data_IF_493246301719
#
_entry.id   IF_493246301719
#
_cell.length_a   1.000
_cell.length_b   1.000
_cell.length_c   1.000
_cell.angle_alpha   90.00
_cell.angle_beta   90.00
_cell.angle_gamma   90.00
#
_symmetry.space_group_name_H-M   'P 1'
#
loop_
_entity.id
_entity.type
_entity.pdbx_description
1 polymer ?
#
# COMPACT_ATOMS: atom_id res chain seq x y z
N UNK A 1 30.05 -11.22 15.44
CA UNK A 1 30.79 -10.74 16.72
C UNK A 1 30.00 -9.79 17.50
N UNK A 2 29.28 -10.24 18.91
CA UNK A 2 28.51 -9.65 19.87
C UNK A 2 28.52 -8.33 19.88
N UNK A 3 27.24 -7.74 19.95
CA UNK A 3 26.55 -6.25 20.39
C UNK A 3 26.33 -5.80 21.61
N UNK A 4 26.93 -7.26 22.75
CA UNK A 4 26.86 -6.71 23.87
C UNK A 4 28.13 -6.36 24.94
N UNK A 5 29.49 -5.38 23.70
CA UNK A 5 30.78 -4.53 24.49
C UNK A 5 31.15 -3.41 24.06
N UNK A 6 29.87 -2.46 23.76
CA UNK A 6 30.18 -1.45 23.10
C UNK A 6 30.61 -0.67 24.98
N UNK A 7 31.66 -0.24 25.28
CA UNK A 7 31.59 0.20 26.72
C UNK A 7 30.52 1.55 26.90
N UNK A 8 30.05 1.09 28.11
CA UNK A 8 29.06 2.33 28.44
C UNK A 8 30.00 3.85 28.41
N UNK A 9 29.14 4.64 27.81
CA UNK A 9 29.84 5.90 27.58
C UNK A 9 30.43 6.48 29.24
N UNK A 10 29.22 6.38 30.10
CA UNK A 10 29.85 6.74 31.29
C UNK A 10 30.34 6.82 31.77
N UNK A 11 30.84 4.71 31.82
CA UNK A 11 32.52 3.85 32.09
C UNK A 11 33.86 4.27 31.63
N UNK A 12 33.31 5.09 30.13
CA UNK A 12 34.25 5.27 29.82
C UNK A 12 35.19 6.73 29.94
N UNK A 13 34.00 8.01 30.46
CA UNK A 13 34.58 8.85 31.15
C UNK A 13 34.96 9.21 32.02
N UNK A 14 33.85 7.85 33.62
CA UNK A 14 34.62 7.66 34.65
C UNK A 14 36.21 7.30 35.00
N UNK A 15 36.50 5.88 33.89
CA UNK A 15 38.17 5.90 33.61
C UNK A 15 38.66 6.28 32.75
N UNK A 16 38.60 7.62 32.47
CA UNK A 16 39.36 8.93 31.69
C UNK A 16 39.83 10.14 32.90
N UNK A 17 38.43 9.84 33.86
CA UNK A 17 38.53 10.74 34.52
C UNK A 17 39.53 9.86 35.97
N UNK A 18 39.41 8.66 36.13
CA UNK A 18 40.14 7.73 36.90
C UNK A 18 41.40 8.12 36.84
N UNK A 19 41.81 7.82 35.26
CA UNK A 19 43.54 7.59 34.79
C UNK A 19 44.06 8.90 34.78
N UNK A 20 43.28 10.24 34.87
CA UNK A 20 43.74 11.50 34.82
C UNK A 20 43.65 11.85 36.54
N UNK A 21 43.41 11.38 37.02
CA UNK A 21 42.98 11.73 38.78
C UNK A 21 44.45 11.90 39.61
N UNK A 22 44.89 10.55 39.22
CA UNK A 22 46.41 10.72 40.29
C UNK A 22 47.65 11.17 39.43
N UNK A 23 47.43 12.30 38.22
CA UNK A 23 48.30 12.67 37.38
C UNK A 23 47.68 14.24 37.99
N UNK A 24 46.89 14.48 39.05
CA UNK A 24 46.61 16.05 39.56
C UNK A 24 46.10 15.91 40.85
N UNK A 25 46.79 15.16 42.18
CA UNK A 25 46.16 14.94 43.29
C UNK A 25 45.64 16.21 43.77
N UNK A 26 45.49 17.70 43.45
CA UNK A 26 45.37 18.25 44.01
C UNK A 26 44.24 19.52 43.15
N UNK A 27 43.53 19.42 42.92
CA UNK A 27 42.51 20.33 41.96
C UNK A 27 41.52 20.57 42.69
N UNK A 28 41.07 19.96 42.78
CA UNK A 28 40.02 20.52 43.76
C UNK A 28 39.54 21.11 45.31
N UNK A 29 41.27 21.05 45.54
CA UNK A 29 41.00 21.88 46.94
C UNK A 29 41.54 23.48 46.40
N UNK A 30 41.92 24.13 45.63
CA UNK A 30 41.99 25.52 45.13
C UNK A 30 41.18 25.76 44.60
N UNK A 31 39.71 26.73 45.10
CA UNK A 31 39.22 27.86 43.68
C UNK A 31 40.10 28.10 42.37
N UNK A 32 40.63 28.95 42.62
CA UNK A 32 42.05 29.13 41.13
C UNK A 32 41.61 28.26 40.11
N UNK A 33 42.30 27.16 41.07
CA UNK A 33 42.83 26.19 40.13
C UNK A 33 41.48 25.11 39.33
N UNK A 34 40.44 25.07 39.98
CA UNK A 34 39.39 24.56 39.52
C UNK A 34 39.10 25.43 38.48
N UNK A 35 38.36 26.81 38.75
CA UNK A 35 38.22 27.68 37.17
C UNK A 35 38.98 27.61 36.63
N UNK A 36 40.45 27.56 36.61
CA UNK A 36 41.66 27.55 35.21
C UNK A 36 41.09 26.38 34.77
N UNK A 37 41.13 25.58 35.44
CA UNK A 37 41.00 24.07 34.52
C UNK A 37 39.23 23.96 33.67
N UNK A 38 37.99 24.53 34.09
CA UNK A 38 36.69 25.05 33.36
C UNK A 38 37.18 25.56 32.44
N UNK A 39 37.96 26.67 32.43
CA UNK A 39 37.86 27.68 31.42
C UNK A 39 39.16 26.95 30.05
N UNK A 40 40.41 26.11 30.63
CA UNK A 40 41.41 26.02 29.90
C UNK A 40 40.26 24.69 29.00
N UNK A 41 39.78 23.99 29.41
CA UNK A 41 38.42 22.64 28.97
C UNK A 41 37.76 23.18 28.14
N UNK A 42 36.96 24.15 28.56
CA UNK A 42 36.15 24.61 27.57
C UNK A 42 36.38 25.38 26.26
N UNK A 43 37.87 26.27 26.41
CA UNK A 43 38.57 26.46 25.69
C UNK A 43 39.28 25.47 24.61
N UNK A 44 39.33 24.71 25.21
CA UNK A 44 40.12 23.43 24.12
C UNK A 44 38.82 22.57 23.44
N UNK A 45 38.00 22.59 24.06
CA UNK A 45 36.37 22.54 23.36
C UNK A 45 35.89 23.23 22.48
N UNK A 46 35.99 24.70 22.60
CA UNK A 46 35.31 25.44 21.78
C UNK A 46 36.38 25.43 20.50
N UNK A 47 37.92 25.22 20.87
CA UNK A 47 38.58 25.14 19.54
C UNK A 47 38.63 23.62 19.02
N UNK A 48 37.98 22.28 19.35
CA UNK A 48 37.94 21.32 18.72
C UNK A 48 36.89 21.42 17.99
N UNK A 49 35.66 22.18 18.56
CA UNK A 49 34.41 22.30 17.59
C UNK A 49 34.50 22.91 16.94
N UNK A 50 35.08 24.01 16.64
CA UNK A 50 35.72 25.30 15.85
C UNK A 50 36.31 24.60 14.43
N UNK A 51 37.17 23.45 14.62
CA UNK A 51 38.13 22.73 13.98
C UNK A 51 37.18 21.59 13.19
N UNK A 52 36.03 20.63 14.17
CA UNK A 52 35.36 19.84 13.67
C UNK A 52 34.35 20.55 12.77
N UNK A 53 34.20 21.80 12.93
CA UNK A 53 33.04 22.50 12.23
C UNK A 53 33.50 23.14 10.56
N UNK A 54 34.33 23.36 10.97
CA UNK A 54 35.71 23.79 9.66
C UNK A 54 35.73 22.21 8.74
N UNK A 55 35.87 21.31 8.97
CA UNK A 55 36.23 19.99 8.37
C UNK A 55 34.80 19.52 7.51
N UNK A 56 33.73 19.17 8.53
CA UNK A 56 32.00 19.07 8.46
C UNK A 56 31.80 20.06 7.31
N UNK A 57 31.85 21.60 7.84
CA UNK A 57 31.27 22.94 7.18
C UNK A 57 31.07 22.41 5.90
N UNK A 58 31.60 22.36 5.07
CA UNK A 58 31.66 21.98 3.44
C UNK A 58 30.98 20.65 2.88
N UNK A 59 30.84 19.75 3.61
CA UNK A 59 29.89 18.68 3.65
C UNK A 59 28.92 18.89 3.58
N UNK A 60 28.44 19.74 4.80
CA UNK A 60 26.76 20.17 5.63
C UNK A 60 26.54 20.65 4.54
N UNK A 61 27.18 21.88 4.20
CA UNK A 61 26.61 23.01 3.28
C UNK A 61 26.62 22.52 1.77
N UNK A 62 26.86 22.05 1.24
CA UNK A 62 26.74 21.06 0.17
C UNK A 62 25.41 20.14 0.10
N UNK A 63 25.04 19.72 1.06
CA UNK A 63 23.86 18.68 1.07
C UNK A 63 22.92 19.21 1.49
N UNK A 64 22.87 20.82 2.07
CA UNK A 64 21.23 21.47 2.68
C UNK A 64 20.79 22.62 1.45
N UNK A 65 19.99 22.43 0.94
CA UNK A 65 19.51 23.36 -0.25
C UNK A 65 19.32 24.55 0.29
N UNK A 66 19.44 25.07 2.22
CA UNK A 66 18.59 25.99 2.65
C UNK A 66 20.09 25.94 3.28
N UNK A 67 20.69 27.90 3.40
CA UNK A 67 21.69 27.50 4.07
C UNK A 67 21.27 27.76 5.88
N UNK A 68 20.09 28.39 5.98
CA UNK A 68 19.55 28.25 7.28
C UNK A 68 19.81 27.29 8.18
N UNK A 69 19.38 25.74 7.46
CA UNK A 69 19.48 24.76 8.36
C UNK A 69 21.21 24.57 7.89
N UNK A 70 21.62 24.54 7.48
CA UNK A 70 23.11 23.72 7.83
C UNK A 70 23.90 24.64 8.55
N UNK A 71 23.48 26.02 9.26
CA UNK A 71 24.06 27.01 9.74
C UNK A 71 23.49 26.21 11.37
N UNK A 72 22.11 25.54 11.29
CA UNK A 72 21.87 25.58 12.49
C UNK A 72 22.24 24.09 13.11
N UNK A 73 22.51 23.13 12.17
CA UNK A 73 23.45 21.72 12.09
C UNK A 73 24.61 22.01 12.84
N UNK A 74 24.99 23.03 12.27
CA UNK A 74 26.59 23.62 12.56
C UNK A 74 26.82 23.67 13.79
N UNK A 75 25.81 24.93 14.59
CA UNK A 75 26.22 25.23 15.89
C UNK A 75 25.50 24.07 16.87
N UNK A 76 24.56 23.36 16.65
CA UNK A 76 24.25 22.31 17.29
C UNK A 76 25.40 21.20 17.69
N UNK A 77 26.28 20.54 16.46
CA UNK A 77 27.61 20.27 16.37
C UNK A 77 28.99 21.05 17.41
N UNK A 78 28.69 22.54 17.34
CA UNK A 78 29.52 22.74 18.32
C UNK A 78 29.11 23.20 19.47
N UNK A 79 27.54 23.25 20.08
CA UNK A 79 27.44 23.52 21.18
C UNK A 79 27.35 21.73 21.97
N UNK A 80 27.25 20.45 21.16
CA UNK A 80 27.41 19.38 21.43
C UNK A 80 28.71 19.21 21.89
N UNK A 81 29.90 19.10 21.31
CA UNK A 81 31.05 19.21 21.49
C UNK A 81 31.43 20.20 22.86
N UNK A 82 30.89 21.53 22.94
CA UNK A 82 31.79 22.35 23.53
C UNK A 82 31.15 22.08 25.59
N UNK A 83 29.54 21.45 25.12
CA UNK A 83 29.23 20.97 26.19
C UNK A 83 29.88 19.49 26.93
N UNK A 84 30.26 18.82 25.63
CA UNK A 84 30.66 17.68 26.01
C UNK A 84 32.13 17.60 27.37
N UNK A 85 33.34 18.83 26.22
CA UNK A 85 34.70 19.16 27.30
C UNK A 85 34.11 20.03 28.70
N UNK A 86 32.92 20.54 28.59
CA UNK A 86 32.84 21.32 30.06
C UNK A 86 32.52 20.02 30.89
N UNK A 87 31.38 18.92 30.51
CA UNK A 87 31.46 17.89 31.64
C UNK A 87 32.09 17.40 32.08
N UNK A 88 33.26 17.17 31.17
CA UNK A 88 34.19 16.18 31.51
C UNK A 88 35.09 17.77 32.74
N UNK A 89 35.19 18.78 31.63
CA UNK A 89 35.86 19.47 33.31
C UNK A 89 35.32 19.65 34.62
N UNK A 90 34.26 19.59 34.73
CA UNK A 90 33.17 19.42 35.84
C UNK A 90 33.58 18.08 36.83
N UNK A 91 33.41 17.22 35.77
CA UNK A 91 34.04 15.86 36.78
C UNK A 91 35.46 15.90 36.93
N UNK A 92 36.20 16.57 36.40
CA UNK A 92 37.67 16.91 37.03
C UNK A 92 38.05 18.00 38.43
N UNK A 93 37.10 18.65 38.06
CA UNK A 93 37.12 19.42 39.34
C UNK A 93 35.96 19.03 40.65
N UNK A 94 35.89 17.91 40.42
CA UNK A 94 34.54 16.75 41.48
C UNK A 94 33.27 17.60 41.45
N UNK A 95 32.80 18.33 40.70
CA UNK A 95 31.17 18.26 40.74
C UNK A 95 30.80 17.09 40.47
N UNK A 96 29.57 17.12 41.81
CA UNK A 96 28.70 15.41 41.89
C UNK A 96 27.78 15.67 40.36
N UNK A 97 28.35 15.21 39.22
CA UNK A 97 27.59 15.05 38.52
C UNK A 97 26.57 13.87 38.21
N UNK A 98 26.52 13.36 39.30
CA UNK A 98 25.41 11.92 39.42
C UNK A 98 24.00 12.29 39.21
N UNK A 99 23.69 13.48 39.43
CA UNK A 99 22.10 14.36 39.24
C UNK A 99 22.05 14.99 37.32
N UNK A 100 23.37 15.30 37.34
CA UNK A 100 23.36 15.78 35.88
C UNK A 100 23.48 14.81 34.83
N UNK A 101 23.97 13.80 35.78
CA UNK A 101 24.07 12.50 34.35
C UNK A 101 22.68 12.08 33.98
N UNK A 102 21.85 11.67 35.30
CA UNK A 102 21.07 11.10 35.30
C UNK A 102 19.57 12.08 34.79
N UNK A 103 19.71 13.68 34.83
CA UNK A 103 19.21 14.47 34.01
C UNK A 103 19.10 14.30 32.83
N UNK A 104 20.38 14.35 32.11
CA UNK A 104 20.53 14.02 30.63
C UNK A 104 20.00 12.54 29.83
N UNK A 105 20.50 11.75 30.83
CA UNK A 105 20.15 10.23 30.67
C UNK A 105 18.39 10.47 30.26
N UNK A 106 17.56 10.82 30.99
CA UNK A 106 16.23 10.94 31.07
C UNK A 106 15.90 11.47 29.97
N UNK A 107 16.42 12.83 29.74
CA UNK A 107 16.35 13.62 28.47
C UNK A 107 16.52 13.23 27.27
N UNK A 108 18.02 12.50 26.97
CA UNK A 108 18.19 11.84 25.89
C UNK A 108 17.09 10.81 25.86
N UNK A 109 17.11 9.74 27.03
CA UNK A 109 15.71 8.98 26.13
C UNK A 109 14.61 9.07 25.58
N UNK A 110 14.24 9.96 26.34
CA UNK A 110 12.64 10.96 25.60
C UNK A 110 12.87 11.54 24.17
N UNK A 111 14.11 12.11 23.80
CA UNK A 111 14.52 12.93 22.96
C UNK A 111 14.83 11.69 21.84
N UNK A 112 15.03 10.54 22.29
CA UNK A 112 15.32 9.07 21.47
C UNK A 112 13.98 8.27 20.98
N UNK A 113 13.09 8.05 22.04
CA UNK A 113 11.40 8.04 21.40
C UNK A 113 11.21 9.02 20.36
N UNK A 114 11.04 10.01 20.81
CA UNK A 114 10.66 11.41 19.78
C UNK A 114 11.27 11.05 18.26
N UNK A 115 13.02 10.79 18.63
CA UNK A 115 13.27 10.79 16.95
C UNK A 115 13.35 9.39 16.28
N UNK A 116 13.01 8.07 17.17
CA UNK A 116 12.61 6.63 16.79
C UNK A 116 12.46 6.63 15.44
N UNK A 117 11.14 7.39 15.01
CA UNK A 117 10.07 7.02 13.96
C UNK A 117 11.17 7.68 12.58
N UNK A 118 11.83 9.17 12.87
CA UNK A 118 12.53 9.74 12.08
C UNK A 118 13.75 8.33 11.23
N UNK A 119 14.21 8.23 12.80
CA UNK A 119 15.19 7.23 12.12
C UNK A 119 15.06 5.92 11.84
N UNK A 120 13.94 5.63 11.84
CA UNK A 120 13.05 4.10 11.54
C UNK A 120 13.12 4.54 9.58
N UNK A 121 12.75 5.34 9.60
CA UNK A 121 12.36 5.95 8.16
C UNK A 121 13.56 5.97 7.46
N UNK A 122 14.70 6.56 7.87
CA UNK A 122 15.80 6.38 7.25
C UNK A 122 16.64 5.16 6.45
N UNK A 123 16.60 4.65 8.18
CA UNK A 123 17.23 3.19 8.22
C UNK A 123 16.31 1.84 6.96
N UNK A 124 14.87 2.13 7.22
CA UNK A 124 14.33 1.50 6.13
C UNK A 124 14.13 1.73 4.52
N UNK A 125 14.66 2.99 4.60
CA UNK A 125 14.95 3.50 3.19
C UNK A 125 16.29 3.45 2.78
N UNK A 126 17.05 3.03 3.41
CA UNK A 126 18.76 2.52 3.54
C UNK A 126 18.29 0.67 2.84
N UNK A 127 17.58 0.02 3.48
CA UNK A 127 17.59 -1.17 3.23
C UNK A 127 16.45 -1.42 2.18
N UNK A 128 15.36 -0.28 1.74
CA UNK A 128 15.02 -0.89 0.62
C UNK A 128 15.62 -0.55 -0.95
N UNK A 129 16.74 0.42 -0.62
CA UNK A 129 18.01 0.88 -1.51
C UNK A 129 18.77 -0.13 -1.69
N UNK A 130 18.88 -1.34 -0.55
CA UNK A 130 20.01 -1.92 -0.73
C UNK A 130 19.88 -3.73 -1.17
N UNK A 131 17.96 -4.07 -0.92
CA UNK A 131 17.15 -5.38 -1.16
C UNK A 131 16.61 -4.75 -2.70
N UNK A 132 16.24 -4.04 -2.70
CA UNK A 132 15.89 -3.64 -4.35
C UNK A 132 14.47 -4.11 -4.61
N UNK A 133 13.57 -4.09 -3.66
CA UNK A 133 12.38 -5.50 -3.92
C UNK A 133 11.60 -4.76 -4.83
N UNK A 134 12.20 -3.17 -5.46
CA UNK A 134 11.64 -2.80 -6.77
C UNK A 134 12.02 -1.38 -7.20
N UNK A 135 12.04 -1.22 -8.55
CA UNK A 135 12.75 -0.33 -9.11
C UNK A 135 12.54 1.06 -9.60
N UNK A 136 13.02 2.12 -10.03
CA UNK A 136 12.06 2.79 -10.63
C UNK A 136 11.33 2.89 -11.86
N UNK A 137 10.43 2.98 -12.28
CA UNK A 137 9.85 2.36 -13.60
C UNK A 137 9.00 1.23 -13.27
N UNK A 138 8.89 0.52 -11.95
CA UNK A 138 7.98 -1.17 -12.06
C UNK A 138 7.03 -0.44 -11.46
N UNK A 139 6.08 -1.47 -11.75
CA UNK A 139 4.54 -1.00 -11.76
C UNK A 139 4.44 -1.70 -10.22
N UNK A 140 3.69 -0.96 -9.04
CA UNK A 140 3.53 -1.93 -7.92
C UNK A 140 1.91 -2.11 -7.77
N UNK A 141 1.72 -2.57 -6.47
CA UNK A 141 0.03 -2.85 -6.28
C UNK A 141 0.09 -3.00 -4.72
N UNK A 142 -0.35 -1.98 -3.59
CA UNK A 142 -0.20 -1.78 -2.77
C UNK A 142 -1.32 -2.34 -1.86
N UNK A 143 -0.82 -2.69 -0.45
CA UNK A 143 -2.26 -3.77 -0.01
C UNK A 143 -3.34 -3.13 -0.07
N UNK A 144 -3.49 -1.77 0.22
CA UNK A 144 -5.26 -1.57 -0.13
C UNK A 144 -5.67 -1.34 -1.73
N UNK A 145 -5.15 -1.83 -2.54
CA UNK A 145 -5.19 -1.95 -3.91
C UNK A 145 -4.70 -1.14 -5.01
N UNK A 146 -4.56 0.46 -4.34
CA UNK A 146 -3.66 1.49 -5.23
C UNK A 146 -2.71 1.01 -5.95
N UNK A 147 -2.71 0.99 -7.12
CA UNK A 147 -1.77 1.07 -8.45
C UNK A 147 -1.08 2.12 -9.06
N UNK A 148 0.07 1.39 -9.37
CA UNK A 148 1.08 2.82 -9.97
C UNK A 148 2.49 2.70 -10.10
N UNK A 149 2.68 3.32 -10.73
CA UNK A 149 4.45 3.14 -11.42
C UNK A 149 5.45 4.24 -10.20
N UNK A 150 6.87 3.42 -9.58
CA UNK A 150 7.44 3.80 -9.13
C UNK A 150 8.24 4.88 -9.63
N UNK A 151 8.12 6.31 -8.74
CA UNK A 151 8.03 7.52 -9.72
C UNK A 151 10.02 7.79 -9.24
N UNK A 152 10.60 7.85 -7.97
CA UNK A 152 11.43 8.21 -7.04
C UNK A 152 11.77 7.23 -5.86
N UNK A 153 12.70 6.67 -5.51
CA UNK A 153 13.16 6.24 -4.29
C UNK A 153 13.82 7.14 -3.86
N UNK A 154 13.55 7.80 -2.58
CA UNK A 154 14.31 8.24 -1.67
C UNK A 154 15.15 7.49 -0.61
N UNK A 155 15.39 8.34 0.15
CA UNK A 155 15.79 7.63 1.81
C UNK A 155 14.47 8.03 2.72
N UNK A 156 13.80 8.35 2.55
CA UNK A 156 13.27 8.75 3.42
C UNK A 156 11.75 8.28 3.12
N UNK A 157 11.04 8.21 1.65
CA UNK A 157 9.98 8.05 1.32
C UNK A 157 10.28 7.49 0.01
N UNK A 158 9.23 6.77 -0.90
CA UNK A 158 8.68 6.09 -2.05
C UNK A 158 7.56 7.36 -2.79
N UNK A 159 7.93 7.54 -3.93
CA UNK A 159 6.78 7.74 -4.83
C UNK A 159 6.14 7.41 -5.78
N UNK A 160 5.21 7.49 -5.76
CA UNK A 160 3.95 6.18 -6.66
C UNK A 160 3.13 7.43 -7.63
N UNK A 161 3.50 6.87 -8.58
CA UNK A 161 2.78 7.99 -10.02
C UNK A 161 1.39 6.92 -10.34
N UNK A 162 0.10 7.11 -9.68
CA UNK A 162 -0.94 6.25 -10.04
C UNK A 162 -1.72 6.57 -11.39
N UNK A 163 -2.64 5.26 -11.25
CA UNK A 163 -3.26 5.22 -13.11
C UNK A 163 -4.07 6.22 -13.17
N UNK A 164 -4.63 6.88 -12.15
CA UNK A 164 -5.62 8.13 -11.58
C UNK A 164 -4.72 9.61 -11.93
N UNK A 165 -3.42 9.71 -12.64
CA UNK A 165 -2.89 10.61 -12.93
C UNK A 165 -2.43 11.51 -11.37
N UNK A 166 -2.03 11.09 -10.50
CA UNK A 166 -1.66 11.39 -9.23
C UNK A 166 -0.78 10.88 -8.59
N UNK A 167 0.29 11.74 -7.61
CA UNK A 167 1.11 11.30 -6.53
C UNK A 167 1.04 10.57 -5.65
N UNK A 168 1.18 10.04 -5.29
CA UNK A 168 1.26 9.44 -3.49
C UNK A 168 2.86 9.27 -3.32
N UNK A 169 3.00 10.05 -2.20
CA UNK A 169 4.02 9.86 -1.47
C UNK A 169 3.89 9.13 0.43
N UNK A 170 4.78 7.65 -0.09
CA UNK A 170 4.69 6.76 1.19
C UNK A 170 6.18 7.67 1.60
N UNK A 171 5.76 7.38 3.20
CA UNK A 171 7.31 7.04 4.12
C UNK A 171 7.76 5.48 4.08
N UNK A 172 9.12 5.55 3.86
CA UNK A 172 9.72 4.29 3.71
C UNK A 172 9.11 3.29 4.86
N UNK A 173 8.97 3.74 6.19
CA UNK A 173 8.58 2.85 7.06
C UNK A 173 7.21 2.20 6.89
N UNK A 174 6.68 2.97 6.23
CA UNK A 174 5.01 2.74 5.55
C UNK A 174 4.92 1.71 4.68
N UNK A 175 5.71 2.06 3.50
CA UNK A 175 5.85 1.05 2.74
C UNK A 175 6.55 -0.07 2.65
N UNK A 176 7.26 -0.30 3.92
CA UNK A 176 7.85 -1.28 4.40
C UNK A 176 7.23 -2.60 5.05
N UNK A 177 6.08 -2.21 5.60
CA UNK A 177 5.20 -2.46 6.82
C UNK A 177 3.99 -2.85 5.86
N UNK A 178 3.86 -2.98 4.62
CA UNK A 178 2.59 -3.07 3.78
C UNK A 178 3.32 -3.89 2.90
N UNK A 179 2.27 -4.59 1.89
CA UNK A 179 1.69 -5.81 1.17
C UNK A 179 2.32 -4.90 -0.17
N UNK A 180 3.70 -4.81 -0.38
CA UNK A 180 3.31 -4.84 -1.90
C UNK A 180 3.99 -5.52 -3.17
N UNK A 181 2.80 -6.07 -4.17
CA UNK A 181 2.97 -6.79 -5.63
C UNK A 181 3.73 -6.44 -6.36
N UNK A 182 5.09 -6.47 -6.31
CA UNK A 182 5.73 -6.16 -8.02
C UNK A 182 5.01 -6.74 -9.30
N UNK A 183 4.35 -5.76 -10.25
CA UNK A 183 3.79 -6.30 -11.33
C UNK A 183 5.03 -6.38 -12.67
N UNK A 184 6.13 -6.17 -12.93
CA UNK A 184 6.64 -5.61 -13.55
C UNK A 184 7.84 -6.28 -13.31
N UNK A 185 8.43 -6.99 -12.24
CA UNK A 185 9.67 -7.11 -11.77
C UNK A 185 10.71 -7.77 -13.03
N UNK A 186 10.11 -9.27 -13.11
CA UNK A 186 10.72 -9.68 -13.73
C UNK A 186 10.53 -9.84 -15.05
N UNK A 187 8.79 -10.07 -15.30
CA UNK A 187 8.24 -10.70 -16.51
C UNK A 187 7.18 -8.91 -16.43
N UNK A 188 6.30 -8.30 -17.55
CA UNK A 188 5.90 -7.49 -17.64
C UNK A 188 4.61 -8.40 -17.70
N UNK A 189 4.61 -9.64 -17.97
CA UNK A 189 3.60 -10.36 -18.46
C UNK A 189 2.56 -10.74 -17.34
N UNK A 190 0.92 -10.26 -17.06
CA UNK A 190 0.69 -10.33 -15.64
C UNK A 190 -0.49 -11.75 -16.15
N UNK A 191 -0.96 -12.83 -14.90
CA UNK A 191 -1.87 -13.44 -15.08
C UNK A 191 -2.92 -13.02 -14.71
N UNK A 192 -4.41 -12.75 -15.54
CA UNK A 192 -5.76 -12.63 -14.87
C UNK A 192 -6.26 -13.81 -14.52
N UNK A 193 -7.32 -13.87 -13.88
CA UNK A 193 -8.68 -14.77 -13.61
C UNK A 193 -9.61 -13.95 -13.88
N UNK A 194 -10.44 -14.62 -14.35
CA UNK A 194 -12.01 -14.53 -14.91
C UNK A 194 -12.85 -15.59 -14.50
N UNK A 195 -13.69 -15.38 -13.47
CA UNK A 195 -14.82 -16.52 -13.85
C UNK A 195 -16.16 -15.97 -14.36
N UNK A 196 -16.69 -17.07 -14.74
CA UNK A 196 -17.86 -17.00 -15.52
C UNK A 196 -18.75 -18.14 -15.41
N UNK A 197 -20.05 -17.79 -14.85
CA UNK A 197 -20.69 -19.39 -14.22
C UNK A 197 -21.79 -19.47 -15.31
N UNK A 198 -21.56 -20.67 -15.89
CA UNK A 198 -22.64 -20.94 -17.06
C UNK A 198 -23.83 -22.04 -15.95
N UNK A 199 -25.23 -22.19 -16.22
CA UNK A 199 -26.06 -23.35 -16.11
C UNK A 199 -25.59 -24.50 -16.21
N UNK A 200 -26.16 -25.41 -15.49
CA UNK A 200 -26.10 -26.60 -15.29
C UNK A 200 -26.52 -27.49 -16.61
N UNK A 201 -27.59 -26.74 -17.35
CA UNK A 201 -28.02 -27.11 -18.34
C UNK A 201 -27.31 -26.71 -20.16
N UNK A 202 -25.87 -25.85 -19.62
CA UNK A 202 -25.23 -25.53 -20.64
C UNK A 202 -23.89 -26.84 -21.22
N UNK A 203 -24.07 -26.91 -21.99
CA UNK A 203 -22.71 -28.03 -22.32
C UNK A 203 -21.37 -27.20 -22.36
N UNK A 204 -20.44 -27.79 -20.44
CA UNK A 204 -19.62 -27.28 -20.20
C UNK A 204 -18.08 -27.18 -21.38
N UNK A 205 -18.59 -28.28 -21.87
CA UNK A 205 -17.13 -28.18 -23.19
C UNK A 205 -16.92 -27.49 -24.17
N UNK A 206 -18.42 -27.23 -24.71
CA UNK A 206 -18.35 -26.03 -25.87
C UNK A 206 -18.45 -24.74 -24.77
N UNK A 207 -18.80 -24.56 -23.90
CA UNK A 207 -18.61 -23.49 -22.81
C UNK A 207 -17.34 -23.27 -22.74
N UNK A 208 -16.13 -23.87 -22.43
CA UNK A 208 -14.69 -23.84 -22.21
C UNK A 208 -14.05 -23.44 -23.26
N UNK A 209 -14.54 -24.19 -24.33
CA UNK A 209 -14.10 -23.89 -25.72
C UNK A 209 -14.48 -22.17 -26.23
N UNK A 210 -15.48 -21.97 -25.95
CA UNK A 210 -16.05 -20.66 -26.30
C UNK A 210 -15.07 -19.49 -25.39
N UNK A 211 -14.91 -19.97 -24.36
CA UNK A 211 -14.65 -18.69 -23.17
C UNK A 211 -12.85 -18.05 -23.38
N UNK A 212 -12.09 -19.66 -24.30
CA UNK A 212 -10.73 -19.55 -24.22
C UNK A 212 -10.69 -19.07 -25.82
N UNK A 213 -11.52 -19.45 -26.37
CA UNK A 213 -11.51 -18.75 -28.55
C UNK A 213 -11.90 -17.11 -28.34
N UNK A 214 -12.48 -16.75 -27.03
CA UNK A 214 -13.25 -15.34 -27.18
C UNK A 214 -11.66 -14.65 -26.70
N UNK A 215 -11.14 -15.32 -25.52
CA UNK A 215 -10.19 -14.41 -24.63
C UNK A 215 -8.94 -14.17 -25.44
N UNK A 216 -8.68 -15.62 -26.44
CA UNK A 216 -7.41 -15.20 -26.99
C UNK A 216 -7.30 -14.21 -28.65
N UNK A 217 -8.98 -13.96 -28.67
CA UNK A 217 -9.43 -12.92 -30.03
C UNK A 217 -8.90 -11.73 -29.17
N UNK A 218 -9.01 -11.53 -28.13
CA UNK A 218 -9.03 -10.16 -27.52
C UNK A 218 -7.56 -9.04 -27.24
N UNK A 219 -7.74 -7.95 -27.65
CA UNK A 219 -6.63 -7.37 -28.08
C UNK A 219 -5.57 -7.08 -26.31
N UNK A 220 -4.70 -7.63 -26.43
CA UNK A 220 -3.84 -7.59 -25.07
C UNK A 220 -3.58 -8.63 -24.35
N UNK A 221 -4.12 -10.00 -24.58
CA UNK A 221 -4.39 -10.88 -24.69
C UNK A 221 -3.14 -11.84 -25.24
N UNK A 222 -2.29 -12.67 -24.65
CA UNK A 222 -1.28 -13.80 -24.87
C UNK A 222 -1.79 -14.83 -25.73
N UNK A 223 -2.09 -14.87 -27.46
CA UNK A 223 -2.98 -15.45 -27.75
C UNK A 223 -2.33 -17.34 -27.68
N UNK A 224 -1.46 -17.49 -26.92
CA UNK A 224 -0.36 -18.59 -27.21
C UNK A 224 0.98 -18.49 -27.35
N UNK A 225 1.96 -19.72 -27.35
CA UNK A 225 3.52 -19.63 -27.73
C UNK A 225 3.72 -21.06 -26.41
N UNK A 226 5.09 -20.88 -26.02
CA UNK A 226 5.84 -21.86 -25.08
C UNK A 226 5.23 -21.38 -24.07
N UNK A 227 5.13 -22.32 -22.98
CA UNK A 227 4.87 -21.96 -21.58
C UNK A 227 5.27 -21.11 -20.79
N UNK A 228 4.70 -20.19 -19.69
CA UNK A 228 5.18 -19.51 -19.19
C UNK A 228 5.55 -19.42 -17.79
N UNK A 229 6.95 -19.87 -17.66
CA UNK A 229 7.42 -20.37 -16.38
C UNK A 229 7.12 -19.26 -15.09
N UNK A 230 7.23 -19.49 -14.09
CA UNK A 230 6.81 -19.06 -12.75
C UNK A 230 7.33 -20.03 -11.71
N UNK A 231 8.80 -19.11 -11.42
CA UNK A 231 9.44 -19.72 -10.22
C UNK A 231 9.66 -21.44 -10.88
N UNK A 232 9.50 -22.28 -10.20
CA UNK A 232 9.58 -24.25 -10.90
C UNK A 232 8.36 -24.40 -11.66
N UNK A 233 7.08 -23.67 -11.92
CA UNK A 233 6.14 -24.40 -12.41
C UNK A 233 6.11 -23.80 -13.81
N UNK A 234 5.60 -24.27 -14.69
CA UNK A 234 5.16 -23.80 -16.34
C UNK A 234 3.83 -24.07 -16.65
N UNK A 235 3.00 -23.11 -17.08
CA UNK A 235 1.56 -22.41 -16.88
C UNK A 235 1.55 -21.97 -18.58
N UNK A 236 0.55 -22.69 -19.46
CA UNK A 236 0.38 -22.40 -20.32
C UNK A 236 0.11 -20.87 -21.43
N UNK A 237 0.35 -20.55 -21.72
CA UNK A 237 0.87 -19.06 -22.37
C UNK A 237 -0.53 -18.83 -23.04
N UNK A 238 -1.26 -19.70 -23.65
CA UNK A 238 -2.47 -19.22 -24.38
C UNK A 238 -3.74 -19.35 -23.19
N UNK A 239 -4.84 -18.74 -23.02
CA UNK A 239 -5.91 -18.42 -22.35
C UNK A 239 -6.36 -20.23 -21.69
N UNK A 240 -6.62 -20.70 -20.77
CA UNK A 240 -7.46 -21.40 -20.22
C UNK A 240 -8.45 -21.66 -19.60
N UNK A 241 -9.62 -22.55 -19.58
CA UNK A 241 -10.64 -22.25 -18.97
C UNK A 241 -10.35 -23.59 -18.06
N UNK A 242 -10.86 -23.57 -16.89
CA UNK A 242 -11.13 -24.66 -15.69
C UNK A 242 -12.28 -24.51 -15.23
N UNK A 243 -13.14 -26.05 -14.56
CA UNK A 243 -14.17 -25.78 -13.45
C UNK A 243 -13.24 -25.14 -12.64
N UNK A 244 -14.22 -24.69 -11.59
CA UNK A 244 -13.36 -24.23 -10.41
C UNK A 244 -14.62 -24.76 -9.47
N UNK A 245 -15.54 -24.90 -9.51
CA UNK A 245 -16.84 -24.94 -8.38
C UNK A 245 -18.12 -25.33 -8.85
N UNK A 246 -18.85 -26.41 -8.46
CA UNK A 246 -20.29 -26.28 -8.95
C UNK A 246 -20.59 -25.47 -8.03
N UNK A 247 -21.74 -24.58 -8.18
CA UNK A 247 -22.30 -23.75 -7.14
C UNK A 247 -23.74 -23.43 -7.68
N UNK A 248 -25.00 -23.05 -6.71
CA UNK A 248 -26.37 -23.12 -6.30
C UNK A 248 -27.05 -22.95 -7.40
N UNK A 249 -26.64 -22.01 -8.27
CA UNK A 249 -27.21 -21.68 -9.91
C UNK A 249 -26.55 -22.02 -10.82
N UNK A 250 -25.18 -22.61 -10.92
CA UNK A 250 -24.42 -23.31 -12.18
C UNK A 250 -22.95 -24.02 -12.10
N UNK A 251 -22.60 -23.48 -12.96
CA UNK A 251 -21.23 -24.40 -12.78
C UNK A 251 -19.89 -23.08 -13.52
N UNK A 252 -19.40 -22.54 -11.97
CA UNK A 252 -18.02 -21.80 -12.46
C UNK A 252 -16.94 -22.16 -13.15
N UNK A 253 -16.77 -21.65 -14.39
CA UNK A 253 -15.50 -21.95 -14.94
C UNK A 253 -14.57 -20.55 -14.69
N UNK A 254 -13.60 -20.70 -14.69
CA UNK A 254 -12.43 -19.85 -14.03
C UNK A 254 -11.43 -19.85 -15.30
N UNK A 255 -11.45 -18.90 -16.00
CA UNK A 255 -10.47 -18.51 -17.55
C UNK A 255 -9.25 -18.13 -16.75
N UNK A 256 -8.19 -18.46 -16.95
CA UNK A 256 -6.83 -18.04 -17.03
C UNK A 256 -6.00 -17.72 -18.06
N UNK A 257 -5.60 -16.21 -18.10
CA UNK A 257 -5.29 -15.65 -19.34
C UNK A 257 -4.17 -15.25 -19.02
N UNK A 258 -2.77 -14.28 -19.61
CA UNK A 258 -2.09 -13.52 -19.28
C UNK A 258 -2.01 -12.11 -20.97
N UNK A 259 -1.50 -11.59 -19.83
CA UNK A 259 -1.76 -10.17 -20.87
C UNK A 259 -0.18 -9.68 -20.66
N UNK A 260 -0.12 -8.93 -21.91
CA UNK A 260 1.28 -8.43 -21.98
C UNK A 260 1.37 -7.13 -21.27
N UNK A 261 0.84 -6.05 -20.77
CA UNK A 261 1.39 -5.44 -20.29
C UNK A 261 0.18 -4.91 -18.58
N UNK A 262 0.93 -4.57 -17.57
CA UNK A 262 0.31 -4.70 -16.43
C UNK A 262 -0.73 -3.43 -16.11
N UNK A 263 -0.42 -1.93 -16.37
CA UNK A 263 -1.13 -1.52 -16.72
C UNK A 263 -2.11 -1.02 -17.00
N UNK A 264 -2.50 -2.51 -18.02
CA UNK A 264 -3.93 -2.52 -18.93
C UNK A 264 -4.68 -3.19 -18.66
N UNK A 265 -4.48 -3.76 -17.30
CA UNK A 265 -5.47 -5.02 -16.55
C UNK A 265 -6.90 -4.81 -16.85
N UNK A 266 -7.28 -3.47 -16.08
CA UNK A 266 -9.08 -3.39 -16.38
C UNK A 266 -9.49 -3.28 -17.59
N UNK A 267 -8.53 -2.66 -18.92
CA UNK A 267 -8.93 -2.43 -20.37
C UNK A 267 -9.12 -3.58 -20.88
N UNK A 268 -7.77 -4.55 -20.33
CA UNK A 268 -7.78 -6.41 -20.70
C UNK A 268 -8.82 -6.88 -20.51
N UNK A 269 -9.25 -6.55 -19.41
CA UNK A 269 -10.31 -7.38 -18.94
C UNK A 269 -12.00 -7.46 -19.36
N UNK A 270 -12.33 -6.15 -19.34
CA UNK A 270 -13.34 -5.53 -20.17
C UNK A 270 -13.83 -6.00 -21.71
N UNK A 271 -12.16 -6.21 -22.20
CA UNK A 271 -11.97 -6.39 -23.66
C UNK A 271 -12.60 -7.98 -23.73
N UNK A 272 -12.22 -8.87 -22.58
CA UNK A 272 -12.39 -10.34 -23.24
C UNK A 272 -13.50 -10.50 -21.97
N UNK A 273 -14.40 -9.69 -21.20
CA UNK A 273 -16.04 -10.06 -21.03
C UNK A 273 -16.55 -9.40 -22.12
N UNK A 274 -16.28 -8.81 -22.66
CA UNK A 274 -16.74 -8.05 -24.25
C UNK A 274 -16.45 -9.21 -25.37
N UNK A 275 -16.01 -9.88 -25.57
CA UNK A 275 -15.60 -10.34 -26.43
C UNK A 275 -16.57 -12.46 -26.08
N UNK A 276 -16.46 -12.43 -25.07
CA UNK A 276 -16.88 -13.73 -24.11
C UNK A 276 -18.72 -13.35 -24.34
N UNK A 277 -19.28 -12.18 -24.22
CA UNK A 277 -20.39 -11.74 -23.77
C UNK A 277 -20.79 -11.80 -25.77
N UNK A 278 -20.54 -11.43 -26.73
CA UNK A 278 -20.91 -11.57 -27.73
C UNK A 278 -20.86 -12.59 -28.42
N UNK A 279 -19.96 -13.71 -28.00
CA UNK A 279 -20.08 -15.13 -28.36
C UNK A 279 -21.45 -15.84 -27.49
N UNK A 280 -21.54 -15.76 -26.47
CA UNK A 280 -22.57 -16.22 -25.48
C UNK A 280 -24.11 -15.77 -26.68
N UNK A 281 -24.10 -14.54 -26.51
CA UNK A 281 -25.27 -13.85 -27.02
C UNK A 281 -25.53 -14.47 -28.37
N UNK A 282 -25.17 -15.19 -29.10
CA UNK A 282 -25.12 -15.67 -29.97
C UNK A 282 -26.41 -17.38 -30.14
N UNK A 283 -27.58 -16.90 -30.91
CA UNK A 283 -28.73 -17.53 -30.69
C UNK A 283 -27.97 -19.60 -30.96
N UNK A 284 -26.99 -19.52 -31.13
CA UNK A 284 -26.58 -20.96 -31.83
C UNK A 284 -25.93 -21.78 -30.87
N UNK A 285 -25.64 -21.07 -29.85
CA UNK A 285 -24.77 -21.54 -28.73
C UNK A 285 -25.46 -22.43 -27.53
N UNK A 286 -25.58 -23.54 -27.51
CA UNK A 286 -25.76 -24.08 -26.58
C UNK A 286 -25.41 -23.61 -25.07
N UNK A 287 -24.76 -22.46 -24.61
CA UNK A 287 -24.41 -22.32 -23.54
C UNK A 287 -24.69 -20.80 -22.98
N UNK A 288 -25.47 -21.03 -21.88
CA UNK A 288 -26.41 -19.75 -21.19
C UNK A 288 -25.46 -19.32 -20.32
N UNK A 289 -25.42 -18.04 -19.51
CA UNK A 289 -24.97 -17.78 -18.40
C UNK A 289 -25.59 -17.60 -17.11
N UNK A 290 -25.24 -18.19 -15.71
CA UNK A 290 -26.41 -18.75 -14.87
C UNK A 290 -27.13 -17.39 -14.34
N UNK A 291 -28.19 -17.29 -14.05
CA UNK A 291 -28.99 -16.54 -13.25
C UNK A 291 -29.81 -17.61 -12.00
N UNK A 292 -30.17 -16.94 -11.20
CA UNK A 292 -31.14 -17.13 -9.75
C UNK A 292 -32.29 -18.07 -10.61
N UNK A 293 -31.63 -19.21 -10.56
CA UNK A 293 -33.22 -20.49 -10.71
C UNK A 293 -33.91 -20.69 -9.94
N UNK A 294 -35.54 -20.89 -9.99
CA UNK A 294 -35.57 -21.30 -8.43
C UNK A 294 -36.80 -22.33 -9.02
N UNK A 295 -36.54 -23.13 -8.64
CA UNK A 295 -37.59 -24.59 -9.27
C UNK A 295 -38.99 -24.94 -8.18
N UNK A 296 -39.77 -24.15 -8.18
CA UNK A 296 -41.00 -23.96 -7.40
C UNK A 296 -42.12 -25.22 -7.76
N UNK A 297 -42.34 -26.17 -6.80
CA UNK A 297 -42.67 -27.58 -6.89
C UNK A 297 -44.04 -27.13 -6.01
N UNK A 298 -45.07 -27.22 -6.65
CA UNK A 298 -47.00 -27.37 -6.11
C UNK A 298 -47.37 -28.61 -5.69
N UNK A 299 -47.96 -29.26 -4.48
CA UNK A 299 -47.76 -30.49 -4.21
C UNK A 299 -49.77 -29.99 -3.56
N UNK A 300 -50.39 -31.18 -3.60
CA UNK A 300 -51.77 -30.63 -2.68
C UNK A 300 -51.74 -30.45 -1.22
N UNK A 301 -50.60 -30.08 -0.76
CA UNK A 301 -50.08 -29.45 0.50
C UNK A 301 -50.33 -27.86 0.25
N UNK A 302 -49.81 -27.58 -0.89
CA UNK A 302 -49.44 -26.02 -0.95
C UNK A 302 -50.39 -25.19 -1.25
N UNK A 303 -50.98 -25.39 -1.47
CA UNK A 303 -52.86 -24.92 -1.47
C UNK A 303 -52.86 -24.00 -3.19
N UNK A 304 -53.57 -23.58 -3.56
CA UNK A 304 -53.85 -22.81 -4.62
C UNK A 304 -52.90 -21.45 -5.08
N UNK A 305 -51.76 -21.53 -5.68
CA UNK A 305 -51.17 -20.74 -6.25
C UNK A 305 -52.00 -19.90 -7.54
N UNK A 306 -51.81 -18.37 -7.16
CA UNK A 306 -52.11 -17.54 -8.47
C UNK A 306 -50.99 -17.04 -8.72
N UNK A 307 -50.46 -17.61 -10.36
CA UNK A 307 -49.43 -17.45 -10.74
C UNK A 307 -50.28 -16.40 -12.03
N UNK A 308 -50.02 -15.26 -12.14
CA UNK A 308 -50.20 -14.08 -12.96
C UNK A 308 -49.18 -14.36 -14.72
N UNK A 309 -49.32 -14.90 -15.28
CA UNK A 309 -48.54 -15.01 -16.09
C UNK A 309 -48.82 -13.15 -17.22
N UNK A 310 -47.45 -13.03 -18.22
CA UNK A 310 -47.35 -11.57 -18.35
C UNK A 310 -48.49 -11.03 -19.21
N UNK A 311 -49.33 -12.25 -19.94
CA UNK A 311 -50.44 -12.24 -20.96
C UNK A 311 -51.52 -11.95 -20.19
N UNK A 312 -51.75 -12.75 -19.30
CA UNK A 312 -53.06 -12.69 -17.99
C UNK A 312 -52.57 -11.13 -17.50
N UNK A 313 -51.66 -11.06 -16.98
CA UNK A 313 -51.20 -9.41 -16.50
C UNK A 313 -51.89 -8.33 -17.65
N UNK A 314 -51.30 -8.08 -18.88
CA UNK A 314 -52.06 -7.41 -19.94
C UNK A 314 -53.17 -7.39 -20.22
N UNK A 315 -54.02 -8.41 -20.30
CA UNK A 315 -55.27 -8.55 -20.73
C UNK A 315 -56.42 -7.91 -19.56
N UNK A 316 -55.87 -8.51 -17.87
CA UNK A 316 -56.12 -7.39 -17.00
C UNK A 316 -56.60 -6.26 -16.76
N UNK A 317 -54.91 -5.64 -17.41
CA UNK A 317 -55.06 -4.26 -17.37
C UNK A 317 -55.75 -3.36 -18.29
N UNK A 318 -56.08 -4.16 -19.84
CA UNK A 318 -56.68 -3.66 -20.59
C UNK A 318 -58.26 -3.96 -20.67
N UNK A 319 -58.39 -4.70 -19.49
CA UNK A 319 -60.11 -5.20 -19.33
C UNK A 319 -60.49 -4.21 -18.31
N UNK A 320 -59.33 -3.70 -16.81
CA UNK A 320 -59.50 -2.79 -16.40
C UNK A 320 -59.77 -0.86 -16.68
N UNK A 321 -59.10 -1.27 -18.28
CA UNK A 321 -58.96 0.02 -18.66
C UNK A 321 -60.27 0.22 -19.67
N UNK A 322 -60.56 -0.92 -20.16
CA UNK A 322 -62.25 -1.12 -20.90
C UNK A 322 -63.66 -0.80 -19.67
N UNK A 323 -63.26 -1.32 -18.47
CA UNK A 323 -64.10 -0.99 -17.38
C UNK A 323 -64.47 0.64 -16.89
N UNK A 324 -62.86 1.07 -16.96
CA UNK A 324 -63.04 2.92 -16.40
C UNK A 324 -63.80 3.73 -17.49
N UNK A 325 -63.47 3.09 -18.29
CA UNK A 325 -63.99 3.87 -19.95
C UNK A 325 -65.69 3.75 -19.74
N UNK A 326 -65.66 2.66 -19.69
CA UNK A 326 -67.35 2.84 -19.28
C UNK A 326 -68.40 2.98 -18.14
N UNK A 327 -67.38 3.08 -17.29
CA UNK A 327 -68.23 4.20 -16.17
C UNK A 327 -68.91 5.38 -16.54
N UNK A 328 -67.49 6.21 -16.97
CA UNK A 328 -67.36 7.64 -17.58
C UNK A 328 -68.48 8.00 -18.45
N UNK A 329 -68.73 6.67 -19.38
CA UNK A 329 -69.88 7.37 -20.28
C UNK A 329 -71.13 7.25 -20.09
N UNK A 330 -71.89 6.52 -18.58
CA UNK A 330 -72.79 6.08 -17.83
C UNK A 330 -73.24 7.32 -17.26
N UNK A 331 -72.69 8.84 -16.51
CA UNK A 331 -72.12 9.39 -15.91
C UNK A 331 -73.40 10.50 -16.66
N UNK A 332 -73.21 11.07 -17.82
CA UNK A 332 -73.46 11.91 -18.59
C UNK A 332 -75.02 12.09 -19.30
N UNK A 333 -75.74 11.30 -18.60
CA UNK A 333 -77.36 11.18 -19.09
C UNK A 333 -78.19 12.13 -17.78
N UNK A 334 -78.23 13.79 -18.10
CA UNK A 334 -78.79 14.27 -17.32
C UNK A 334 -80.66 13.89 -16.84
N UNK A 335 -81.34 13.48 -16.26
CA UNK A 335 -82.68 13.94 -16.61
C UNK A 335 -83.33 14.75 -17.16
N UNK A 336 -83.81 14.70 -18.18
CA UNK A 336 -85.03 15.67 -18.87
C UNK A 336 -85.82 16.19 -18.07
N UNK A 337 -86.09 17.37 -17.58
CA UNK A 337 -86.84 17.62 -16.84
C UNK A 337 -88.96 17.93 -17.22
N UNK A 338 -89.35 17.53 -16.71
CA UNK A 338 -91.02 17.60 -16.94
C UNK A 338 -91.46 18.81 -16.23
N UNK A 339 -91.94 19.53 -16.71
CA UNK A 339 -92.75 20.79 -16.89
C UNK A 339 -94.32 20.39 -17.02
N UNK A 340 -94.73 20.15 -15.71
CA UNK A 340 -96.54 20.97 -15.49
C UNK A 340 -96.84 21.18 -13.99
#
# INVERSE_FOLDING_TARGET
MSIGQLPDPIRMLSSLVDWLAPHFPNWGRSPALSFLILVLFTAVGYAVSRYAVRLMGRRVAKRFRRQSVAQQVLRLIRATITLFFLLIAAGLVGLELGNIVLSVTVFSAVIGIVLAPLVGSVVNGLFLLADEPYEIGDMVELGDGTRGFVDDITIRYTKIFTLDNTFLVLPNDVIRSEKVTNLSAEDERTRLSLSVEVTYESDVATARSLIESAASKAEGVIEGGPDIRIGSARYPARPTCYIDEFHDDGIVLTLRYWIDRPYKLLTARSRVQTAIWERLDDEDVDVEIAYPHRHLVFDDTSGEARVATREAAEREVVRSAALSDRGESADDREPAGDDT
#
